data_IF_141629904432
#
_entry.id   IF_141629904432
#
_cell.length_a   1.000
_cell.length_b   1.000
_cell.length_c   1.000
_cell.angle_alpha   90.00
_cell.angle_beta   90.00
_cell.angle_gamma   90.00
#
_symmetry.space_group_name_H-M   'P 1'
#
loop_
_entity.id
_entity.type
_entity.pdbx_description
1 polymer ?
#
# COMPACT_ATOMS: atom_id res chain seq x y z
N UNK A 1 11.44 -4.41 -0.95
CA UNK A 1 10.84 -3.97 -1.97
C UNK A 1 10.79 -3.80 -3.18
N UNK A 2 10.95 -4.02 -4.28
CA UNK A 2 11.74 -3.73 -5.48
C UNK A 2 10.80 -2.90 -6.56
N UNK A 3 11.08 -2.11 -7.35
CA UNK A 3 10.26 -1.14 -7.99
C UNK A 3 9.53 -1.58 -8.78
N UNK A 4 9.54 -3.11 -9.35
CA UNK A 4 8.97 -3.57 -10.42
C UNK A 4 7.70 -3.99 -9.42
N UNK A 5 7.91 -4.99 -8.54
CA UNK A 5 6.50 -5.57 -8.04
C UNK A 5 5.87 -4.12 -6.96
N UNK A 6 6.22 -3.06 -6.68
CA UNK A 6 5.69 -1.98 -6.23
C UNK A 6 5.13 -1.46 -7.66
N UNK A 7 5.48 -0.82 -8.88
CA UNK A 7 4.52 -0.75 -9.57
C UNK A 7 3.29 -2.07 -10.06
N UNK A 8 3.96 -3.33 -9.85
CA UNK A 8 2.84 -4.00 -10.42
C UNK A 8 1.41 -4.02 -9.61
N UNK A 9 1.82 -3.80 -7.89
CA UNK A 9 0.54 -3.69 -7.08
C UNK A 9 -0.31 -2.13 -7.05
N UNK A 10 0.49 -1.30 -7.29
CA UNK A 10 0.13 -0.07 -8.11
C UNK A 10 -1.04 -0.06 -8.86
N UNK A 11 -0.16 -0.87 -10.32
CA UNK A 11 -1.38 -1.00 -11.34
C UNK A 11 -2.60 -1.56 -10.72
N UNK A 12 -2.46 -3.05 -10.14
CA UNK A 12 -3.78 -4.22 -9.86
C UNK A 12 -4.98 -2.93 -9.02
N UNK A 13 -3.98 -1.99 -8.15
CA UNK A 13 -5.11 -1.40 -7.55
C UNK A 13 -5.35 -0.31 -7.89
N UNK A 14 -4.81 0.38 -9.44
CA UNK A 14 -5.50 1.16 -10.59
C UNK A 14 -5.22 2.39 -9.68
N UNK A 15 -3.59 2.45 -9.14
CA UNK A 15 -2.94 3.94 -8.47
C UNK A 15 -4.20 4.63 -7.73
N UNK A 16 -5.18 4.22 -6.93
CA UNK A 16 -5.72 4.50 -5.90
C UNK A 16 -5.60 3.78 -4.33
N UNK A 17 -5.73 4.57 -3.76
CA UNK A 17 -6.05 3.83 -2.18
C UNK A 17 -7.09 2.83 -1.55
N UNK A 18 -6.66 1.82 -1.35
CA UNK A 18 -7.79 0.13 -1.39
C UNK A 18 -8.66 0.98 -0.27
N UNK A 19 -8.71 1.69 0.55
CA UNK A 19 -9.43 2.38 1.96
C UNK A 19 -10.16 3.22 1.42
N UNK A 20 -9.80 4.29 0.77
CA UNK A 20 -10.47 5.37 0.81
C UNK A 20 -10.80 5.65 -0.65
N UNK A 21 -9.66 5.34 -1.66
CA UNK A 21 -9.87 5.37 -2.86
C UNK A 21 -9.90 6.69 -3.71
N UNK A 22 -8.79 7.56 -2.48
CA UNK A 22 -8.05 8.32 -2.87
C UNK A 22 -6.98 8.03 -4.31
N UNK A 23 -6.99 9.34 -5.71
CA UNK A 23 -6.01 8.79 -6.29
C UNK A 23 -4.85 9.65 -5.83
N UNK A 24 -3.64 9.23 -6.94
CA UNK A 24 -2.48 10.12 -6.59
C UNK A 24 -2.26 11.31 -7.79
N UNK A 25 -2.07 12.31 -6.90
CA UNK A 25 -1.87 13.47 -7.41
C UNK A 25 -1.12 15.00 -6.97
N UNK A 26 -0.91 15.67 -7.05
CA UNK A 26 -0.39 16.87 -6.43
C UNK A 26 -0.29 17.07 -4.74
N UNK A 27 -1.58 16.36 -4.46
CA UNK A 27 -2.14 16.20 -2.63
C UNK A 27 -1.53 15.06 -2.36
N UNK A 28 -1.95 14.17 -3.01
CA UNK A 28 -1.96 12.85 -2.32
C UNK A 28 -0.75 11.93 -2.69
N UNK A 29 -0.07 11.14 -2.40
CA UNK A 29 1.01 10.41 -2.54
C UNK A 29 1.04 9.02 -2.09
N UNK A 30 0.74 8.11 -2.69
CA UNK A 30 0.70 6.90 -3.09
C UNK A 30 1.46 5.38 -2.21
N UNK A 31 1.60 4.56 -1.65
CA UNK A 31 2.20 3.99 -0.47
C UNK A 31 1.85 2.49 -0.87
N UNK A 32 2.81 1.75 -1.13
CA UNK A 32 2.43 0.26 -1.51
C UNK A 32 2.67 -0.30 0.35
N UNK A 33 2.13 -0.66 0.70
CA UNK A 33 2.21 -1.19 1.86
C UNK A 33 1.55 -2.82 2.24
N UNK A 34 2.44 -3.14 3.44
CA UNK A 34 2.30 -4.81 3.90
C UNK A 34 1.18 -4.70 4.99
N UNK A 35 0.18 -5.75 4.50
CA UNK A 35 -0.82 -5.91 5.17
C UNK A 35 -0.65 -6.51 6.53
N UNK A 36 -0.04 -7.43 6.57
CA UNK A 36 0.75 -8.39 7.84
C UNK A 36 1.97 -7.32 7.49
N UNK A 37 2.63 -6.98 8.89
CA UNK A 37 3.49 -6.25 8.88
C UNK A 37 4.98 -7.33 9.01
N UNK A 38 5.92 -6.71 8.08
CA UNK A 38 7.20 -7.60 8.24
C UNK A 38 7.78 -7.91 9.42
N UNK A 39 7.39 -7.16 10.55
CA UNK A 39 7.92 -7.13 11.99
C UNK A 39 7.27 -8.17 12.25
N UNK A 40 6.29 -8.86 11.75
CA UNK A 40 5.10 -9.81 12.43
C UNK A 40 5.04 -11.05 11.67
N UNK A 41 6.09 -10.88 10.42
CA UNK A 41 6.10 -12.72 9.29
C UNK A 41 5.45 -12.28 8.35
N UNK A 42 5.04 -10.78 8.04
CA UNK A 42 4.95 -10.25 6.43
C UNK A 42 5.50 -10.96 5.47
N UNK A 43 5.11 -10.94 4.38
CA UNK A 43 5.65 -11.27 3.36
C UNK A 43 6.00 -10.37 2.43
N UNK A 44 6.21 -10.14 0.80
CA UNK A 44 6.35 -9.54 0.14
C UNK A 44 5.42 -10.02 -1.02
N UNK A 45 4.53 -11.05 -0.77
CA UNK A 45 3.86 -11.27 -1.91
C UNK A 45 2.58 -10.78 -2.00
N UNK A 46 2.45 -10.32 -3.24
CA UNK A 46 1.37 -9.58 -4.06
C UNK A 46 -0.04 -9.44 -3.01
N UNK A 47 -0.66 -10.72 -2.38
CA UNK A 47 -1.80 -10.97 -1.63
C UNK A 47 -1.47 -10.40 -0.07
N UNK A 48 -0.15 -10.51 -0.04
CA UNK A 48 0.12 -9.34 1.62
C UNK A 48 0.40 -7.80 1.10
N UNK A 49 -0.13 -7.11 0.06
CA UNK A 49 0.50 -6.07 -0.16
C UNK A 49 -0.59 -5.21 -0.98
N UNK A 50 -0.36 -3.93 -0.07
CA UNK A 50 -1.99 -3.28 -0.70
C UNK A 50 -1.42 -1.72 -0.95
N UNK A 51 -2.06 -0.71 -1.54
CA UNK A 51 -2.09 0.64 -2.11
C UNK A 51 -2.91 1.55 -1.02
N UNK A 52 -2.13 2.28 -0.30
CA UNK A 52 -2.55 3.11 0.49
C UNK A 52 -2.33 4.60 0.33
N UNK A 53 -2.97 5.54 0.22
CA UNK A 53 -2.40 6.99 0.39
C UNK A 53 -1.78 7.43 1.46
N UNK A 54 -0.89 8.45 1.84
CA UNK A 54 -0.18 8.80 2.92
C UNK A 54 -0.92 9.08 4.65
N UNK A 55 -1.90 9.46 4.65
CA UNK A 55 -2.94 9.78 5.39
C UNK A 55 -3.28 8.36 5.86
N UNK A 56 -4.03 7.53 4.91
CA UNK A 56 -4.12 5.68 5.14
C UNK A 56 -2.79 5.08 5.74
N UNK A 57 -1.50 5.09 5.73
CA UNK A 57 -0.94 4.62 5.73
C UNK A 57 -0.59 5.06 6.80
N UNK A 58 -0.56 6.49 7.55
CA UNK A 58 0.02 6.79 8.80
C UNK A 58 -0.93 6.21 10.14
N UNK A 59 -2.35 6.30 9.56
CA UNK A 59 -3.01 6.32 10.34
C UNK A 59 -2.95 4.82 10.24
N UNK A 60 -3.16 3.72 9.41
CA UNK A 60 -2.61 2.31 10.17
C UNK A 60 -1.67 1.93 10.76
N UNK A 61 -0.75 2.42 10.79
CA UNK A 61 0.85 2.36 11.27
C UNK A 61 1.20 1.55 10.75
N UNK A 62 1.94 0.23 12.07
CA UNK A 62 2.29 -0.90 12.11
C UNK A 62 1.26 -2.04 12.31
N UNK A 63 0.27 -1.59 12.20
CA UNK A 63 -1.43 -2.33 12.34
C UNK A 63 -1.77 -3.59 11.18
N UNK A 64 -2.14 -4.81 11.22
CA UNK A 64 -3.09 -5.35 10.26
C UNK A 64 -4.40 -4.68 10.26
N UNK A 65 -4.27 -4.83 9.26
CA UNK A 65 -6.08 -4.18 8.27
C UNK A 65 -6.78 -5.24 8.51
#
# INVERSE_FOLDING_TARGET
MGAKLRYDILTRDKFRCVKCGAKQDEHTQLHVDHIKPVSRGGTNDPSNLQTLCARCNLGKGARPV
#
